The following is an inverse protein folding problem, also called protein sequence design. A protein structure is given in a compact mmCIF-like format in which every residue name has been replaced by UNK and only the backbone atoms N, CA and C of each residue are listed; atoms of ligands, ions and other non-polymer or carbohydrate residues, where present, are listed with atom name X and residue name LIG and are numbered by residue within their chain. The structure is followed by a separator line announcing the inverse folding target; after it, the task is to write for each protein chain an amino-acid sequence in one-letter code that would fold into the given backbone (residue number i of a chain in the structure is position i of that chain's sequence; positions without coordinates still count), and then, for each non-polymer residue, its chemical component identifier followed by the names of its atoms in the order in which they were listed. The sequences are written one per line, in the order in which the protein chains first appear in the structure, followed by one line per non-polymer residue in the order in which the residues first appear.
data_IF_597651760756
#
_entry.id   IF_597651760756
#
_cell.length_a   1.000
_cell.length_b   1.000
_cell.length_c   1.000
_cell.angle_alpha   90.00
_cell.angle_beta   90.00
_cell.angle_gamma   90.00
#
_symmetry.space_group_name_H-M   'P 1'
#
loop_
_entity.id
_entity.type
_entity.pdbx_description
1 polymer ?
2 water ?
#
# COMPACT_ATOMS: atom_id res chain seq x y z
N UNK A 23 -6.77 40.78 -29.41
CA UNK A 23 -7.81 39.70 -29.40
C UNK A 23 -8.74 39.89 -28.19
N UNK A 24 -9.56 38.88 -27.90
CA UNK A 24 -10.40 38.85 -26.72
C UNK A 24 -9.51 38.61 -25.50
N UNK A 25 -9.61 39.44 -24.45
CA UNK A 25 -8.86 39.15 -23.23
C UNK A 25 -9.41 37.93 -22.46
N UNK A 26 -10.70 37.56 -22.64
CA UNK A 26 -11.37 36.49 -21.80
C UNK A 26 -12.13 35.51 -22.68
N UNK A 27 -11.84 34.22 -22.51
CA UNK A 27 -12.58 33.16 -23.16
C UNK A 27 -13.21 32.26 -22.11
N UNK A 28 -14.34 31.64 -22.44
CA UNK A 28 -15.00 30.70 -21.54
C UNK A 28 -15.34 29.40 -22.29
N UNK A 29 -15.49 28.32 -21.53
CA UNK A 29 -15.85 27.03 -22.04
C UNK A 29 -16.81 26.42 -21.04
N UNK A 30 -17.91 25.83 -21.51
CA UNK A 30 -18.86 25.12 -20.65
C UNK A 30 -19.17 23.77 -21.28
N UNK A 31 -19.10 22.69 -20.50
CA UNK A 31 -19.38 21.34 -21.00
C UNK A 31 -20.03 20.52 -19.89
N UNK A 32 -20.76 19.49 -20.28
CA UNK A 32 -21.30 18.49 -19.40
C UNK A 32 -22.77 18.68 -19.14
N UNK A 33 -23.22 18.02 -18.08
CA UNK A 33 -24.60 17.86 -17.76
C UNK A 33 -24.97 18.87 -16.69
N UNK A 34 -25.71 19.94 -17.02
CA UNK A 34 -26.18 20.85 -15.98
C UNK A 34 -26.98 20.21 -14.83
N UNK A 35 -27.76 19.18 -15.13
CA UNK A 35 -28.54 18.47 -14.12
C UNK A 35 -27.75 17.40 -13.37
N UNK A 36 -26.54 17.09 -13.86
CA UNK A 36 -25.73 15.98 -13.42
C UNK A 36 -26.50 14.65 -13.58
N UNK A 37 -27.41 14.61 -14.56
CA UNK A 37 -28.22 13.39 -14.78
C UNK A 37 -27.81 12.66 -16.07
N UNK A 38 -26.84 13.20 -16.82
CA UNK A 38 -26.30 12.53 -18.01
C UNK A 38 -24.89 12.00 -17.71
N UNK A 39 -24.71 10.68 -17.80
CA UNK A 39 -23.52 10.00 -17.30
C UNK A 39 -22.63 9.61 -18.48
N UNK A 40 -22.00 10.60 -19.13
CA UNK A 40 -21.32 10.36 -20.39
C UNK A 40 -19.80 10.53 -20.23
N UNK A 41 -19.29 10.70 -19.01
CA UNK A 41 -17.82 10.74 -18.83
C UNK A 41 -17.36 9.47 -18.12
N UNK A 42 -16.05 9.36 -17.90
CA UNK A 42 -15.47 8.15 -17.41
C UNK A 42 -14.46 8.46 -16.28
N UNK A 43 -14.42 7.63 -15.26
CA UNK A 43 -13.42 7.69 -14.20
C UNK A 43 -12.94 6.29 -13.86
N UNK A 44 -11.64 6.11 -13.62
CA UNK A 44 -11.05 4.87 -13.23
C UNK A 44 -10.61 4.89 -11.78
N UNK A 45 -10.94 3.90 -10.94
CA UNK A 45 -10.59 3.91 -9.56
C UNK A 45 -9.30 3.10 -9.34
N UNK A 46 -8.85 3.10 -8.10
CA UNK A 46 -7.54 2.56 -7.76
C UNK A 46 -7.44 1.05 -7.97
N UNK A 47 -8.56 0.33 -8.06
CA UNK A 47 -8.58 -1.10 -8.42
C UNK A 47 -8.68 -1.31 -9.94
N UNK A 48 -8.47 -0.27 -10.76
CA UNK A 48 -8.48 -0.27 -12.20
C UNK A 48 -9.87 -0.60 -12.74
N UNK A 49 -10.93 -0.34 -11.97
CA UNK A 49 -12.28 -0.50 -12.47
C UNK A 49 -12.79 0.82 -13.05
N UNK A 50 -13.37 0.82 -14.23
CA UNK A 50 -13.81 1.98 -14.95
C UNK A 50 -15.29 2.18 -14.74
N UNK A 51 -15.72 3.43 -14.57
CA UNK A 51 -17.08 3.77 -14.33
C UNK A 51 -17.55 4.97 -15.14
N UNK A 52 -18.85 5.01 -15.44
CA UNK A 52 -19.51 6.15 -16.03
C UNK A 52 -19.86 7.18 -14.93
N UNK A 53 -19.68 8.46 -15.23
CA UNK A 53 -19.95 9.50 -14.25
C UNK A 53 -20.53 10.68 -15.00
N UNK A 54 -21.13 11.61 -14.24
CA UNK A 54 -21.63 12.87 -14.77
C UNK A 54 -20.72 14.02 -14.26
N UNK A 55 -20.63 15.08 -15.02
CA UNK A 55 -19.83 16.21 -14.61
C UNK A 55 -20.45 17.49 -15.15
N UNK A 56 -20.02 18.63 -14.57
CA UNK A 56 -20.32 19.93 -15.15
C UNK A 56 -19.07 20.76 -15.04
N UNK A 57 -18.58 21.24 -16.17
CA UNK A 57 -17.27 21.90 -16.32
C UNK A 57 -17.47 23.30 -16.81
N UNK A 58 -16.94 24.28 -16.08
CA UNK A 58 -16.98 25.69 -16.51
C UNK A 58 -15.56 26.23 -16.40
N UNK A 59 -15.02 26.79 -17.45
CA UNK A 59 -13.67 27.28 -17.50
C UNK A 59 -13.59 28.70 -18.07
N UNK A 60 -12.56 29.41 -17.63
CA UNK A 60 -12.24 30.72 -18.03
C UNK A 60 -10.76 30.76 -18.38
N UNK A 61 -10.42 31.44 -19.47
CA UNK A 61 -9.07 31.88 -19.72
C UNK A 61 -9.05 33.40 -19.68
N UNK A 62 -8.52 33.94 -18.58
CA UNK A 62 -8.51 35.38 -18.32
C UNK A 62 -7.09 35.82 -18.55
N UNK A 63 -6.85 36.33 -19.78
CA UNK A 63 -5.53 36.81 -20.14
C UNK A 63 -4.43 35.88 -19.68
N UNK A 64 -4.58 34.58 -20.00
CA UNK A 64 -3.59 33.56 -19.72
C UNK A 64 -3.68 32.90 -18.33
N UNK A 65 -4.67 33.27 -17.54
CA UNK A 65 -4.98 32.56 -16.27
C UNK A 65 -6.12 31.58 -16.54
N UNK A 66 -5.92 30.29 -16.30
CA UNK A 66 -6.95 29.28 -16.50
C UNK A 66 -7.66 29.01 -15.17
N UNK A 67 -8.97 29.30 -15.09
CA UNK A 67 -9.75 29.01 -13.94
C UNK A 67 -10.75 27.95 -14.32
N UNK A 68 -10.81 26.89 -13.52
CA UNK A 68 -11.68 25.71 -13.83
C UNK A 68 -12.58 25.41 -12.63
N UNK A 69 -13.91 25.32 -12.87
CA UNK A 69 -14.90 24.89 -11.92
C UNK A 69 -15.43 23.53 -12.38
N UNK A 70 -15.53 22.57 -11.49
CA UNK A 70 -15.97 21.20 -11.83
C UNK A 70 -16.87 20.66 -10.74
N UNK A 71 -17.98 20.10 -11.19
CA UNK A 71 -18.80 19.18 -10.39
C UNK A 71 -18.65 17.78 -10.94
N UNK A 72 -18.61 16.79 -10.03
CA UNK A 72 -18.60 15.39 -10.39
C UNK A 72 -19.68 14.63 -9.63
N UNK A 73 -20.35 13.68 -10.33
CA UNK A 73 -21.36 12.80 -9.72
C UNK A 73 -21.19 11.35 -10.13
N UNK A 74 -21.27 10.49 -9.13
CA UNK A 74 -21.42 9.02 -9.33
C UNK A 74 -22.76 8.59 -8.77
N UNK A 75 -23.35 7.58 -9.44
CA UNK A 75 -24.65 6.98 -9.04
C UNK A 75 -24.54 5.48 -9.22
N UNK A 76 -24.83 4.70 -8.17
CA UNK A 76 -24.77 3.22 -8.25
C UNK A 76 -25.60 2.71 -9.44
N UNK A 77 -26.67 3.39 -9.78
CA UNK A 77 -27.56 2.85 -10.81
C UNK A 77 -27.03 3.11 -12.23
N UNK A 78 -26.06 4.03 -12.39
CA UNK A 78 -25.61 4.36 -13.76
C UNK A 78 -24.10 4.14 -13.95
N UNK A 79 -23.35 3.90 -12.88
CA UNK A 79 -21.91 3.94 -12.96
C UNK A 79 -21.36 2.72 -13.70
N UNK A 80 -22.06 1.59 -13.62
CA UNK A 80 -21.61 0.34 -14.20
C UNK A 80 -21.38 -0.73 -13.15
N UNK A 81 -21.02 -1.92 -13.63
CA UNK A 81 -20.67 -3.01 -12.78
C UNK A 81 -19.56 -2.68 -11.79
N UNK A 82 -19.80 -3.00 -10.52
CA UNK A 82 -18.85 -2.85 -9.43
C UNK A 82 -18.39 -4.23 -8.99
N UNK A 83 -17.20 -4.67 -9.39
CA UNK A 83 -16.71 -5.97 -8.95
C UNK A 83 -16.75 -6.07 -7.41
N UNK A 84 -17.24 -7.22 -6.98
CA UNK A 84 -16.89 -7.73 -5.70
C UNK A 84 -15.56 -8.44 -5.84
N UNK A 85 -14.94 -8.61 -4.70
CA UNK A 85 -13.56 -8.95 -4.42
C UNK A 85 -13.16 -7.85 -3.44
N UNK A 86 -12.60 -8.25 -2.31
CA UNK A 86 -12.31 -7.36 -1.21
C UNK A 86 -11.63 -6.10 -1.75
N UNK A 87 -10.59 -6.30 -2.58
CA UNK A 87 -9.73 -5.21 -3.07
C UNK A 87 -10.60 -4.16 -3.80
N UNK A 88 -11.42 -4.62 -4.74
CA UNK A 88 -12.33 -3.77 -5.52
C UNK A 88 -13.32 -3.04 -4.61
N UNK A 89 -13.96 -3.76 -3.70
CA UNK A 89 -14.99 -3.18 -2.86
C UNK A 89 -14.43 -2.17 -1.84
N UNK A 90 -13.17 -2.30 -1.48
CA UNK A 90 -12.59 -1.41 -0.53
C UNK A 90 -11.84 -0.25 -1.19
N UNK A 91 -11.94 -0.09 -2.51
CA UNK A 91 -11.31 1.04 -3.21
C UNK A 91 -11.86 2.34 -2.65
N UNK A 92 -10.96 3.34 -2.53
CA UNK A 92 -11.39 4.66 -2.06
C UNK A 92 -11.05 5.78 -3.04
N UNK A 93 -10.07 5.62 -3.92
CA UNK A 93 -9.60 6.74 -4.77
C UNK A 93 -10.03 6.54 -6.22
N UNK A 94 -10.35 7.61 -6.93
CA UNK A 94 -10.61 7.56 -8.33
C UNK A 94 -10.13 8.84 -9.02
N UNK A 95 -9.76 8.72 -10.28
CA UNK A 95 -9.12 9.79 -11.01
C UNK A 95 -10.04 10.31 -12.10
N UNK A 96 -10.14 11.61 -12.24
CA UNK A 96 -10.92 12.24 -13.29
C UNK A 96 -10.00 13.20 -14.04
N UNK A 97 -10.14 13.29 -15.36
CA UNK A 97 -9.28 14.08 -16.20
C UNK A 97 -10.06 15.14 -16.95
N UNK A 98 -9.70 16.43 -16.78
CA UNK A 98 -10.24 17.45 -17.62
C UNK A 98 -9.23 17.73 -18.75
N UNK A 99 -9.73 17.67 -19.98
CA UNK A 99 -8.88 17.79 -21.15
C UNK A 99 -9.45 18.88 -22.06
N UNK A 100 -8.52 19.50 -22.78
CA UNK A 100 -8.84 20.46 -23.86
C UNK A 100 -8.61 19.80 -25.24
N UNK A 101 -8.33 18.50 -25.25
CA UNK A 101 -7.98 17.69 -26.43
C UNK A 101 -8.97 16.53 -26.57
N UNK A 102 -10.18 16.86 -27.02
CA UNK A 102 -11.31 15.96 -26.86
C UNK A 102 -11.18 14.73 -27.79
N UNK A 103 -10.42 14.85 -28.88
CA UNK A 103 -10.20 13.72 -29.79
C UNK A 103 -8.85 13.04 -29.53
N UNK A 104 -7.84 13.81 -29.14
CA UNK A 104 -6.49 13.30 -29.13
C UNK A 104 -6.05 12.73 -27.76
N UNK A 105 -6.59 13.25 -26.64
CA UNK A 105 -6.11 12.86 -25.30
C UNK A 105 -7.20 13.25 -24.31
N UNK A 106 -8.16 12.37 -24.19
CA UNK A 106 -9.42 12.65 -23.46
C UNK A 106 -9.80 11.41 -22.65
N UNK A 107 -9.03 11.01 -21.66
CA UNK A 107 -9.30 9.76 -20.96
C UNK A 107 -10.61 9.72 -20.16
N UNK A 108 -11.13 10.86 -19.74
CA UNK A 108 -12.39 10.88 -19.03
C UNK A 108 -13.58 11.26 -19.92
N UNK A 109 -13.38 11.49 -21.24
CA UNK A 109 -14.50 11.65 -22.12
C UNK A 109 -15.29 12.91 -21.88
N UNK A 110 -14.57 14.01 -21.67
CA UNK A 110 -15.17 15.35 -21.71
C UNK A 110 -15.89 15.51 -23.06
N UNK A 111 -17.10 16.04 -22.98
CA UNK A 111 -17.98 16.23 -24.16
C UNK A 111 -17.72 17.55 -24.81
N UNK A 112 -18.06 17.64 -26.11
CA UNK A 112 -18.06 18.87 -26.80
C UNK A 112 -18.97 19.85 -26.04
N UNK A 113 -18.58 21.12 -26.03
CA UNK A 113 -19.34 22.14 -25.33
C UNK A 113 -19.44 23.45 -26.06
N UNK A 114 -19.53 24.52 -25.28
CA UNK A 114 -19.74 25.82 -25.84
C UNK A 114 -18.56 26.70 -25.48
N UNK A 115 -17.92 27.31 -26.46
CA UNK A 115 -16.85 28.26 -26.22
C UNK A 115 -17.41 29.65 -26.53
N UNK A 116 -17.07 30.62 -25.71
CA UNK A 116 -17.32 32.04 -25.96
C UNK A 116 -15.98 32.79 -25.85
N UNK A 117 -15.74 33.80 -26.69
CA UNK A 117 -16.53 34.18 -27.86
C UNK A 117 -16.41 33.14 -28.98
N UNK A 118 -17.10 33.42 -30.08
CA UNK A 118 -17.29 32.47 -31.17
C UNK A 118 -15.95 32.09 -31.82
N UNK A 119 -14.95 32.96 -31.73
CA UNK A 119 -13.64 32.81 -32.35
C UNK A 119 -12.63 32.02 -31.49
N UNK A 120 -12.96 31.81 -30.22
CA UNK A 120 -12.15 30.99 -29.32
C UNK A 120 -12.27 29.52 -29.72
N UNK A 121 -11.28 28.74 -29.28
CA UNK A 121 -11.24 27.30 -29.50
C UNK A 121 -10.81 26.64 -28.20
N UNK A 122 -10.94 25.34 -28.15
CA UNK A 122 -10.64 24.63 -26.94
C UNK A 122 -9.15 24.73 -26.61
N UNK A 123 -8.27 25.01 -27.56
CA UNK A 123 -6.85 25.06 -27.18
C UNK A 123 -6.60 26.28 -26.28
N UNK A 124 -7.52 27.24 -26.26
CA UNK A 124 -7.50 28.37 -25.30
C UNK A 124 -7.58 27.87 -23.84
N UNK A 125 -7.93 26.59 -23.63
CA UNK A 125 -8.19 26.06 -22.29
C UNK A 125 -7.12 25.04 -21.89
N UNK A 126 -6.05 24.84 -22.68
CA UNK A 126 -4.98 23.97 -22.26
C UNK A 126 -4.23 24.66 -21.13
N UNK A 127 -3.96 23.92 -20.06
CA UNK A 127 -3.10 24.44 -18.99
C UNK A 127 -1.64 24.55 -19.48
N UNK A 128 -0.91 25.52 -18.96
CA UNK A 128 0.53 25.55 -19.14
C UNK A 128 1.14 24.32 -18.50
N UNK A 129 2.27 23.83 -19.08
CA UNK A 129 2.90 22.67 -18.54
C UNK A 129 3.22 22.90 -17.08
N UNK A 130 3.17 21.84 -16.31
CA UNK A 130 3.52 21.85 -14.92
C UNK A 130 5.05 21.90 -14.79
N UNK A 131 5.59 22.93 -14.15
CA UNK A 131 7.04 23.13 -14.05
C UNK A 131 7.66 22.19 -13.01
N UNK A 132 6.88 21.44 -12.25
CA UNK A 132 7.40 20.54 -11.26
C UNK A 132 7.56 19.11 -11.81
N UNK A 133 6.96 18.80 -12.96
CA UNK A 133 6.86 17.44 -13.51
C UNK A 133 7.50 17.40 -14.90
N UNK A 134 8.31 16.37 -15.15
CA UNK A 134 8.89 16.15 -16.47
C UNK A 134 8.39 14.83 -17.08
N UNK A 135 8.56 13.70 -16.37
CA UNK A 135 8.16 12.38 -16.95
C UNK A 135 6.65 12.31 -17.10
N UNK A 136 6.14 12.09 -18.32
CA UNK A 136 4.70 12.08 -18.57
C UNK A 136 4.07 10.72 -18.17
N UNK A 137 2.74 10.70 -18.04
CA UNK A 137 1.87 9.51 -18.00
C UNK A 137 1.61 9.01 -19.42
N UNK A 138 1.81 7.70 -19.64
CA UNK A 138 1.41 7.01 -20.90
C UNK A 138 -0.12 6.83 -20.95
N UNK A 139 -0.80 7.64 -21.76
CA UNK A 139 -2.30 7.64 -21.98
C UNK A 139 -2.82 6.23 -22.28
N UNK A 140 -3.87 5.84 -21.53
CA UNK A 140 -4.74 4.69 -21.74
C UNK A 140 -6.21 5.20 -21.74
N UNK A 141 -7.10 4.46 -22.42
CA UNK A 141 -8.56 4.71 -22.32
C UNK A 141 -9.12 4.22 -20.97
N UNK A 142 -8.45 3.28 -20.31
CA UNK A 142 -8.97 2.74 -19.08
C UNK A 142 -7.87 2.61 -18.03
N UNK A 143 -6.71 3.22 -18.26
CA UNK A 143 -5.58 3.14 -17.31
C UNK A 143 -5.87 4.03 -16.09
N UNK A 144 -5.48 3.54 -14.93
CA UNK A 144 -5.55 4.28 -13.68
C UNK A 144 -4.23 5.01 -13.48
N UNK A 145 -4.29 6.36 -13.28
CA UNK A 145 -3.15 7.19 -12.93
C UNK A 145 -3.43 7.81 -11.57
N UNK A 146 -2.47 7.66 -10.66
CA UNK A 146 -2.59 8.18 -9.30
C UNK A 146 -1.55 9.27 -9.02
N UNK A 147 -1.93 10.56 -9.11
CA UNK A 147 -0.96 11.61 -8.83
C UNK A 147 -0.67 11.63 -7.32
N UNK A 148 0.62 11.82 -6.96
CA UNK A 148 1.08 11.78 -5.55
C UNK A 148 1.74 13.11 -5.20
N UNK A 149 1.63 14.05 -6.13
CA UNK A 149 2.26 15.38 -6.04
C UNK A 149 1.19 16.43 -6.32
N UNK A 150 1.41 17.63 -5.78
CA UNK A 150 0.52 18.71 -6.05
C UNK A 150 -0.34 19.17 -4.89
N UNK A 151 -1.20 20.12 -5.18
CA UNK A 151 -2.12 20.72 -4.22
C UNK A 151 -3.14 19.70 -3.72
N UNK A 152 -3.57 19.89 -2.46
CA UNK A 152 -4.58 19.01 -1.85
C UNK A 152 -5.70 19.87 -1.26
N UNK A 153 -6.92 19.62 -1.69
CA UNK A 153 -8.13 20.31 -1.20
C UNK A 153 -9.00 19.29 -0.49
N UNK A 154 -9.88 19.77 0.36
CA UNK A 154 -10.81 18.85 1.08
C UNK A 154 -12.24 19.34 0.90
N UNK A 155 -13.14 18.43 0.54
CA UNK A 155 -14.52 18.67 0.40
C UNK A 155 -15.32 17.66 1.23
N UNK A 156 -16.47 18.11 1.74
CA UNK A 156 -17.54 17.21 2.19
C UNK A 156 -18.51 16.98 1.04
N UNK A 157 -18.77 15.71 0.62
CA UNK A 157 -19.64 15.46 -0.54
C UNK A 157 -21.14 15.52 -0.18
N UNK A 158 -21.98 15.65 -1.19
CA UNK A 158 -23.41 15.43 -1.02
C UNK A 158 -23.71 13.97 -1.39
N UNK A 159 -24.19 13.20 -0.44
CA UNK A 159 -24.38 11.77 -0.61
C UNK A 159 -25.84 11.40 -0.30
N UNK A 160 -26.31 10.36 -1.01
CA UNK A 160 -27.65 9.77 -0.79
C UNK A 160 -27.50 8.27 -0.63
N UNK A 161 -28.53 7.69 -0.03
CA UNK A 161 -28.64 6.26 0.11
C UNK A 161 -27.66 5.69 1.09
N UNK A 162 -27.12 4.52 0.78
CA UNK A 162 -26.17 3.83 1.59
C UNK A 162 -24.73 4.15 1.22
N UNK A 163 -24.48 5.29 0.57
CA UNK A 163 -23.09 5.71 0.34
C UNK A 163 -22.61 6.63 1.45
N UNK A 164 -21.50 6.23 2.06
CA UNK A 164 -20.90 6.96 3.18
C UNK A 164 -19.39 7.04 3.02
N UNK A 165 -18.92 7.75 1.97
CA UNK A 165 -17.49 7.92 1.75
C UNK A 165 -16.82 8.84 2.77
N UNK A 166 -17.60 9.69 3.47
CA UNK A 166 -16.98 10.72 4.29
C UNK A 166 -16.33 11.81 3.45
N UNK A 167 -15.38 12.49 4.05
CA UNK A 167 -14.68 13.60 3.38
C UNK A 167 -13.99 13.07 2.15
N UNK A 168 -13.98 13.89 1.12
CA UNK A 168 -13.27 13.64 -0.10
C UNK A 168 -12.04 14.55 -0.18
N UNK A 169 -10.85 13.98 -0.09
CA UNK A 169 -9.63 14.73 -0.41
C UNK A 169 -9.48 14.82 -1.90
N UNK A 170 -8.90 15.91 -2.40
CA UNK A 170 -8.75 16.06 -3.83
C UNK A 170 -7.32 16.52 -4.14
N UNK A 171 -6.53 15.69 -4.80
CA UNK A 171 -5.26 16.06 -5.33
C UNK A 171 -5.50 16.61 -6.73
N UNK A 172 -5.02 17.79 -7.04
CA UNK A 172 -5.34 18.36 -8.36
C UNK A 172 -4.11 19.09 -8.90
N UNK A 173 -3.80 18.88 -10.17
CA UNK A 173 -2.62 19.48 -10.76
C UNK A 173 -2.66 19.29 -12.28
N UNK A 174 -1.94 20.13 -13.04
CA UNK A 174 -1.68 19.86 -14.45
C UNK A 174 -0.69 18.70 -14.57
N UNK A 175 -0.95 17.74 -15.46
CA UNK A 175 -0.10 16.54 -15.63
C UNK A 175 0.25 16.41 -17.10
N UNK A 176 1.55 16.17 -17.40
CA UNK A 176 1.94 15.87 -18.78
C UNK A 176 1.58 14.40 -19.13
N UNK A 177 0.97 14.25 -20.28
CA UNK A 177 0.44 12.96 -20.79
C UNK A 177 1.00 12.77 -22.20
N UNK A 178 1.52 11.57 -22.47
CA UNK A 178 2.04 11.21 -23.77
C UNK A 178 1.02 10.32 -24.50
N UNK A 179 0.85 10.61 -25.79
CA UNK A 179 0.04 9.80 -26.68
C UNK A 179 0.56 9.94 -28.12
N UNK A 180 1.04 8.83 -28.69
CA UNK A 180 1.43 8.74 -30.08
C UNK A 180 2.49 9.78 -30.43
N UNK A 181 3.43 10.00 -29.51
CA UNK A 181 4.62 10.88 -29.69
C UNK A 181 4.29 12.35 -29.51
N UNK A 182 3.11 12.65 -28.96
CA UNK A 182 2.66 13.99 -28.73
C UNK A 182 2.46 14.14 -27.22
N UNK A 183 2.77 15.32 -26.71
CA UNK A 183 2.62 15.61 -25.29
C UNK A 183 1.47 16.60 -25.10
N UNK A 184 0.64 16.28 -24.10
CA UNK A 184 -0.47 17.10 -23.75
C UNK A 184 -0.38 17.38 -22.26
N UNK A 185 -0.80 18.57 -21.82
CA UNK A 185 -1.00 18.76 -20.39
C UNK A 185 -2.50 18.76 -20.12
N UNK A 186 -2.89 17.91 -19.17
CA UNK A 186 -4.29 17.81 -18.76
C UNK A 186 -4.39 18.18 -17.31
N UNK A 187 -5.60 18.47 -16.85
CA UNK A 187 -5.84 18.68 -15.43
C UNK A 187 -6.27 17.34 -14.85
N UNK A 188 -5.56 16.87 -13.85
CA UNK A 188 -5.84 15.63 -13.17
C UNK A 188 -6.40 15.84 -11.77
N UNK A 189 -7.52 15.18 -11.46
CA UNK A 189 -8.15 15.19 -10.17
C UNK A 189 -8.13 13.79 -9.58
N UNK A 190 -7.55 13.58 -8.41
CA UNK A 190 -7.64 12.32 -7.66
C UNK A 190 -8.59 12.60 -6.50
N UNK A 191 -9.76 11.98 -6.52
CA UNK A 191 -10.72 12.10 -5.48
C UNK A 191 -10.59 10.94 -4.50
N UNK A 192 -10.44 11.25 -3.23
CA UNK A 192 -9.93 10.30 -2.23
C UNK A 192 -10.91 10.18 -1.06
N UNK A 193 -11.72 9.11 -1.08
CA UNK A 193 -12.71 8.96 -0.04
C UNK A 193 -12.04 8.65 1.28
N UNK A 194 -12.64 9.10 2.37
CA UNK A 194 -12.17 8.77 3.73
C UNK A 194 -12.48 7.29 4.05
N UNK A 195 -13.68 6.85 3.67
CA UNK A 195 -14.22 5.48 3.99
C UNK A 195 -14.46 4.69 2.70
N UNK A 196 -14.12 3.39 2.67
CA UNK A 196 -14.62 2.47 1.65
C UNK A 196 -16.16 2.40 1.75
N UNK A 197 -16.86 2.51 0.62
CA UNK A 197 -18.30 2.52 0.62
C UNK A 197 -18.82 2.45 -0.82
N UNK A 198 -18.43 3.44 -1.63
CA UNK A 198 -19.14 3.71 -2.86
C UNK A 198 -18.78 2.68 -3.95
N UNK A 199 -17.66 1.98 -3.82
CA UNK A 199 -17.36 1.00 -4.83
C UNK A 199 -17.74 -0.43 -4.38
N UNK A 200 -18.44 -0.56 -3.27
CA UNK A 200 -18.89 -1.87 -2.76
C UNK A 200 -20.24 -2.13 -3.39
N UNK A 201 -20.40 -3.18 -4.22
CA UNK A 201 -21.64 -3.44 -4.96
C UNK A 201 -22.86 -3.68 -4.05
N UNK A 202 -22.64 -3.91 -2.74
CA UNK A 202 -23.76 -4.14 -1.80
C UNK A 202 -24.40 -2.80 -1.37
N UNK A 203 -23.79 -1.65 -1.74
CA UNK A 203 -24.28 -0.36 -1.31
C UNK A 203 -24.82 0.47 -2.48
N UNK A 204 -26.09 0.85 -2.46
CA UNK A 204 -26.66 1.73 -3.45
C UNK A 204 -26.62 3.15 -2.92
N UNK A 205 -26.56 4.11 -3.84
CA UNK A 205 -26.41 5.51 -3.46
C UNK A 205 -25.91 6.39 -4.56
N UNK A 206 -25.72 7.67 -4.20
CA UNK A 206 -25.08 8.63 -5.11
C UNK A 206 -24.15 9.55 -4.32
N UNK A 207 -23.31 10.23 -5.08
CA UNK A 207 -22.37 11.18 -4.50
C UNK A 207 -22.13 12.31 -5.51
N UNK A 208 -22.21 13.56 -5.03
CA UNK A 208 -21.85 14.72 -5.80
C UNK A 208 -20.78 15.49 -5.05
N UNK A 209 -19.75 15.93 -5.76
CA UNK A 209 -18.76 16.83 -5.16
C UNK A 209 -18.61 18.07 -6.04
N UNK A 210 -18.59 19.25 -5.38
CA UNK A 210 -18.26 20.47 -6.06
C UNK A 210 -19.00 21.67 -5.50
N UNK A 211 -18.77 22.85 -6.10
CA UNK A 211 -17.89 23.08 -7.24
C UNK A 211 -16.42 23.05 -6.79
N UNK A 212 -15.61 22.21 -7.43
CA UNK A 212 -14.20 22.18 -7.18
C UNK A 212 -13.55 23.24 -8.07
N UNK A 213 -12.89 24.23 -7.49
CA UNK A 213 -12.25 25.30 -8.21
C UNK A 213 -10.74 25.03 -8.27
N UNK A 214 -10.09 25.34 -9.37
CA UNK A 214 -8.67 25.16 -9.54
C UNK A 214 -8.23 26.22 -10.52
N UNK A 215 -7.15 26.93 -10.19
CA UNK A 215 -6.56 27.93 -11.05
C UNK A 215 -5.12 27.54 -11.33
N UNK A 216 -4.69 27.81 -12.55
CA UNK A 216 -3.33 27.62 -12.92
C UNK A 216 -3.05 28.48 -14.12
N UNK A 217 -1.76 28.71 -14.46
CA UNK A 217 -1.50 29.41 -15.74
C UNK A 217 -2.00 28.61 -16.94
N UNK A 218 -2.54 29.32 -17.90
CA UNK A 218 -2.97 28.75 -19.22
C UNK A 218 -1.74 28.67 -20.14
N UNK A 219 -1.77 27.74 -21.07
CA UNK A 219 -0.66 27.64 -22.06
C UNK A 219 -0.57 28.84 -22.97
N UNK A 220 -1.68 29.51 -23.29
CA UNK A 220 -1.69 30.64 -24.21
C UNK A 220 -2.70 31.70 -23.75
N UNK A 221 -2.61 32.85 -24.40
CA UNK A 221 -3.64 33.92 -24.31
C UNK A 221 -4.81 33.54 -25.20
N UNK A 222 -6.04 33.93 -24.86
CA UNK A 222 -7.17 33.70 -25.75
C UNK A 222 -7.14 34.76 -26.85
N UNK B 24 12.81 -39.94 26.54
CA UNK B 24 11.47 -39.36 26.33
C UNK B 24 11.19 -39.24 24.83
N UNK B 25 10.04 -39.76 24.35
CA UNK B 25 9.64 -39.56 22.95
C UNK B 25 9.32 -38.10 22.53
N UNK B 26 8.89 -37.24 23.46
CA UNK B 26 8.39 -35.87 23.15
C UNK B 26 9.00 -34.88 24.12
N UNK B 27 9.55 -33.80 23.58
CA UNK B 27 10.01 -32.68 24.37
C UNK B 27 9.34 -31.40 23.92
N UNK B 28 9.20 -30.43 24.81
CA UNK B 28 8.59 -29.15 24.46
C UNK B 28 9.47 -28.00 24.94
N UNK B 29 9.36 -26.86 24.29
CA UNK B 29 10.00 -25.59 24.68
C UNK B 29 9.02 -24.46 24.52
N UNK B 30 8.94 -23.58 25.52
CA UNK B 30 8.07 -22.38 25.43
C UNK B 30 8.91 -21.20 25.86
N UNK B 31 8.89 -20.13 25.08
CA UNK B 31 9.67 -18.92 25.34
C UNK B 31 8.89 -17.71 24.86
N UNK B 32 9.15 -16.58 25.48
CA UNK B 32 8.60 -15.32 25.10
C UNK B 32 7.45 -14.88 25.97
N UNK B 33 6.71 -13.94 25.43
CA UNK B 33 5.79 -13.05 26.12
C UNK B 33 4.39 -13.54 25.78
N UNK B 34 3.71 -14.25 26.69
CA UNK B 34 2.36 -14.71 26.44
C UNK B 34 1.38 -13.57 26.06
N UNK B 35 1.54 -12.41 26.67
CA UNK B 35 0.71 -11.19 26.40
C UNK B 35 1.19 -10.44 25.15
N UNK B 36 2.35 -10.82 24.60
CA UNK B 36 3.06 -10.09 23.55
C UNK B 36 3.26 -8.63 23.95
N UNK B 37 3.45 -8.36 25.26
CA UNK B 37 3.65 -6.96 25.74
C UNK B 37 5.07 -6.77 26.30
N UNK B 38 5.91 -7.77 26.22
CA UNK B 38 7.33 -7.66 26.59
C UNK B 38 8.13 -7.73 25.28
N UNK B 39 8.92 -6.71 24.94
CA UNK B 39 9.51 -6.51 23.60
C UNK B 39 11.02 -6.75 23.75
N UNK B 40 11.40 -8.02 23.95
CA UNK B 40 12.79 -8.39 24.33
C UNK B 40 13.53 -9.11 23.20
N UNK B 41 12.89 -9.26 22.03
CA UNK B 41 13.56 -9.87 20.85
C UNK B 41 13.90 -8.80 19.82
N UNK B 42 14.58 -9.19 18.72
CA UNK B 42 15.04 -8.28 17.77
C UNK B 42 14.77 -8.78 16.33
N UNK B 43 14.42 -7.87 15.45
CA UNK B 43 14.26 -8.14 14.04
C UNK B 43 14.90 -7.03 13.22
N UNK B 44 15.58 -7.39 12.13
CA UNK B 44 16.20 -6.45 11.23
C UNK B 44 15.42 -6.42 9.93
N UNK B 45 15.12 -5.22 9.42
CA UNK B 45 14.37 -5.08 8.20
C UNK B 45 15.28 -4.87 6.99
N UNK B 46 14.67 -4.78 5.82
CA UNK B 46 15.43 -4.80 4.57
C UNK B 46 16.28 -3.52 4.40
N UNK B 47 16.04 -2.48 5.20
CA UNK B 47 16.86 -1.29 5.17
C UNK B 47 17.93 -1.37 6.25
N UNK B 48 18.12 -2.54 6.86
CA UNK B 48 19.17 -2.85 7.82
C UNK B 48 18.95 -2.08 9.13
N UNK B 49 17.69 -1.73 9.42
CA UNK B 49 17.30 -1.12 10.65
C UNK B 49 16.80 -2.18 11.60
N UNK B 50 17.29 -2.19 12.84
CA UNK B 50 17.00 -3.16 13.88
C UNK B 50 15.94 -2.64 14.81
N UNK B 51 15.02 -3.49 15.18
CA UNK B 51 13.90 -3.15 15.99
C UNK B 51 13.65 -4.17 17.11
N UNK B 52 13.09 -3.71 18.23
CA UNK B 52 12.65 -4.57 19.27
C UNK B 52 11.28 -5.12 18.86
N UNK B 53 11.05 -6.38 19.20
CA UNK B 53 9.72 -6.98 18.97
C UNK B 53 9.37 -7.95 20.07
N UNK B 54 8.07 -8.31 20.12
CA UNK B 54 7.59 -9.30 21.07
C UNK B 54 7.30 -10.59 20.30
N UNK B 55 7.43 -11.73 20.96
CA UNK B 55 7.13 -12.98 20.29
C UNK B 55 6.63 -13.98 21.34
N UNK B 56 5.99 -15.04 20.87
CA UNK B 56 5.65 -16.18 21.71
C UNK B 56 5.91 -17.43 20.92
N UNK B 57 6.84 -18.23 21.45
CA UNK B 57 7.38 -19.40 20.72
C UNK B 57 6.99 -20.67 21.46
N UNK B 58 6.40 -21.62 20.76
CA UNK B 58 6.07 -22.91 21.32
C UNK B 58 6.56 -24.00 20.39
N UNK B 59 7.40 -24.90 20.87
CA UNK B 59 7.99 -25.94 20.04
C UNK B 59 7.85 -27.32 20.65
N UNK B 60 7.83 -28.31 19.78
CA UNK B 60 7.73 -29.66 20.08
C UNK B 60 8.79 -30.41 19.30
N UNK B 61 9.44 -31.35 19.93
CA UNK B 61 10.23 -32.35 19.25
C UNK B 61 9.56 -33.69 19.48
N UNK B 62 8.86 -34.21 18.47
CA UNK B 62 8.09 -35.44 18.58
C UNK B 62 8.86 -36.53 17.85
N UNK B 63 9.66 -37.30 18.61
CA UNK B 63 10.49 -38.36 18.03
C UNK B 63 11.21 -37.88 16.76
N UNK B 64 11.87 -36.70 16.87
CA UNK B 64 12.64 -36.17 15.79
C UNK B 64 11.93 -35.32 14.73
N UNK B 65 10.63 -35.06 14.93
CA UNK B 65 9.92 -34.05 14.15
C UNK B 65 9.85 -32.75 14.98
N UNK B 66 10.34 -31.65 14.43
CA UNK B 66 10.30 -30.36 15.08
C UNK B 66 9.08 -29.61 14.57
N UNK B 67 8.17 -29.29 15.49
CA UNK B 67 7.01 -28.44 15.18
C UNK B 67 7.16 -27.16 15.95
N UNK B 68 7.05 -26.03 15.24
CA UNK B 68 7.24 -24.67 15.81
C UNK B 68 6.03 -23.81 15.53
N UNK B 69 5.49 -23.22 16.61
CA UNK B 69 4.44 -22.22 16.57
C UNK B 69 5.04 -20.88 17.02
N UNK B 70 4.75 -19.84 16.27
CA UNK B 70 5.33 -18.49 16.57
C UNK B 70 4.29 -17.41 16.36
N UNK B 71 4.15 -16.51 17.35
CA UNK B 71 3.53 -15.23 17.17
C UNK B 71 4.64 -14.18 17.16
N UNK B 72 4.44 -13.12 16.37
CA UNK B 72 5.34 -11.97 16.37
C UNK B 72 4.49 -10.71 16.49
N UNK B 73 5.01 -9.70 17.23
CA UNK B 73 4.32 -8.41 17.37
C UNK B 73 5.33 -7.28 17.30
N UNK B 74 4.99 -6.31 16.47
CA UNK B 74 5.64 -4.97 16.49
C UNK B 74 4.66 -3.92 16.95
N UNK B 75 5.21 -2.85 17.59
CA UNK B 75 4.42 -1.77 18.15
C UNK B 75 5.28 -0.50 17.99
N UNK B 76 4.72 0.51 17.33
CA UNK B 76 5.46 1.73 17.06
C UNK B 76 6.01 2.39 18.33
N UNK B 77 5.37 2.18 19.48
CA UNK B 77 5.77 2.83 20.73
C UNK B 77 6.95 2.09 21.39
N UNK B 78 7.24 0.84 20.98
CA UNK B 78 8.28 0.04 21.65
C UNK B 78 9.39 -0.49 20.73
N UNK B 79 9.19 -0.35 19.44
CA UNK B 79 10.07 -1.01 18.48
C UNK B 79 11.42 -0.30 18.38
N UNK B 80 11.48 0.98 18.77
CA UNK B 80 12.72 1.77 18.56
C UNK B 80 12.59 2.81 17.48
N UNK B 81 13.63 3.61 17.35
CA UNK B 81 13.65 4.68 16.39
C UNK B 81 13.53 4.13 14.96
N UNK B 82 12.65 4.74 14.18
CA UNK B 82 12.41 4.47 12.82
C UNK B 82 13.03 5.55 11.98
N UNK B 83 14.19 5.32 11.33
CA UNK B 83 14.78 6.34 10.46
C UNK B 83 13.79 6.80 9.38
N UNK B 84 13.90 8.08 9.03
CA UNK B 84 12.91 8.80 8.23
C UNK B 84 13.28 8.98 6.77
N UNK B 85 14.47 8.53 6.33
CA UNK B 85 14.77 8.54 4.93
C UNK B 85 13.76 7.66 4.18
N UNK B 86 13.58 7.96 2.90
CA UNK B 86 12.50 7.38 2.18
C UNK B 86 12.67 5.87 2.15
N UNK B 87 13.88 5.39 1.89
CA UNK B 87 14.09 3.97 1.69
C UNK B 87 13.77 3.23 2.99
N UNK B 88 14.16 3.78 4.14
CA UNK B 88 13.86 3.20 5.42
C UNK B 88 12.36 3.18 5.66
N UNK B 89 11.70 4.30 5.36
CA UNK B 89 10.27 4.43 5.61
C UNK B 89 9.46 3.50 4.72
N UNK B 90 9.97 3.15 3.56
CA UNK B 90 9.23 2.31 2.62
C UNK B 90 9.64 0.83 2.75
N UNK B 91 10.44 0.45 3.76
CA UNK B 91 10.82 -0.96 3.89
C UNK B 91 9.55 -1.80 4.11
N UNK B 92 9.52 -3.01 3.52
CA UNK B 92 8.39 -3.88 3.68
C UNK B 92 8.77 -5.23 4.31
N UNK B 93 10.02 -5.68 4.23
CA UNK B 93 10.38 -7.05 4.66
C UNK B 93 11.22 -6.98 5.92
N UNK B 94 11.07 -7.97 6.79
CA UNK B 94 11.90 -8.06 8.00
C UNK B 94 12.06 -9.52 8.35
N UNK B 95 13.19 -9.82 8.98
CA UNK B 95 13.62 -11.19 9.23
C UNK B 95 13.59 -11.46 10.72
N UNK B 96 13.11 -12.63 11.12
CA UNK B 96 13.12 -13.07 12.50
C UNK B 96 13.70 -14.48 12.54
N UNK B 97 14.53 -14.73 13.55
CA UNK B 97 15.31 -15.93 13.68
C UNK B 97 14.90 -16.69 14.93
N UNK B 98 14.45 -17.96 14.79
CA UNK B 98 14.26 -18.79 15.95
C UNK B 98 15.52 -19.65 16.09
N UNK B 99 16.10 -19.66 17.28
CA UNK B 99 17.33 -20.32 17.53
C UNK B 99 17.22 -21.25 18.74
N UNK B 100 17.97 -22.33 18.73
CA UNK B 100 18.15 -23.27 19.84
C UNK B 100 19.50 -23.02 20.55
N UNK B 101 20.20 -21.97 20.16
CA UNK B 101 21.59 -21.67 20.60
C UNK B 101 21.61 -20.25 21.17
N UNK B 102 21.11 -20.11 22.39
CA UNK B 102 20.71 -18.80 22.87
C UNK B 102 21.92 -17.95 23.21
N UNK B 103 23.09 -18.58 23.45
CA UNK B 103 24.35 -17.80 23.71
C UNK B 103 25.23 -17.73 22.45
N UNK B 104 25.20 -18.77 21.64
CA UNK B 104 26.17 -18.97 20.57
C UNK B 104 25.72 -18.33 19.24
N UNK B 105 24.42 -18.38 18.91
CA UNK B 105 23.99 -17.99 17.59
C UNK B 105 22.52 -17.63 17.67
N UNK B 106 22.25 -16.39 18.13
CA UNK B 106 20.90 -15.99 18.56
C UNK B 106 20.61 -14.58 18.07
N UNK B 107 20.53 -14.36 16.75
CA UNK B 107 20.43 -13.00 16.21
C UNK B 107 19.13 -12.26 16.57
N UNK B 108 18.07 -12.96 16.85
CA UNK B 108 16.86 -12.32 17.21
C UNK B 108 16.63 -12.32 18.72
N UNK B 109 17.56 -12.82 19.51
CA UNK B 109 17.45 -12.67 20.96
C UNK B 109 16.28 -13.42 21.58
N UNK B 110 16.08 -14.67 21.14
CA UNK B 110 15.17 -15.60 21.84
C UNK B 110 15.64 -15.69 23.30
N UNK B 111 14.67 -15.63 24.19
CA UNK B 111 14.91 -15.66 25.64
C UNK B 111 14.90 -17.07 26.19
N UNK B 112 15.57 -17.24 27.34
CA UNK B 112 15.53 -18.48 28.07
C UNK B 112 14.06 -18.76 28.38
N UNK B 113 13.72 -20.04 28.35
CA UNK B 113 12.35 -20.46 28.47
C UNK B 113 12.27 -21.74 29.27
N UNK B 114 11.17 -22.45 29.11
CA UNK B 114 10.87 -23.65 29.89
C UNK B 114 10.89 -24.87 28.96
N UNK B 115 11.75 -25.86 29.25
CA UNK B 115 11.82 -27.12 28.52
C UNK B 115 11.20 -28.22 29.37
N UNK B 116 10.35 -29.06 28.77
CA UNK B 116 9.72 -30.26 29.38
C UNK B 116 10.07 -31.49 28.53
N UNK B 117 10.34 -32.63 29.14
CA UNK B 117 10.48 -32.82 30.59
C UNK B 117 11.76 -32.13 31.11
N UNK B 118 12.00 -32.21 32.43
CA UNK B 118 13.18 -31.56 33.04
C UNK B 118 14.55 -32.03 32.47
N UNK B 119 14.64 -33.21 31.88
CA UNK B 119 15.91 -33.77 31.36
C UNK B 119 16.22 -33.32 29.91
N UNK B 120 15.24 -32.69 29.25
CA UNK B 120 15.42 -32.12 27.91
C UNK B 120 16.30 -30.87 27.99
N UNK B 121 16.91 -30.48 26.87
CA UNK B 121 17.68 -29.28 26.75
C UNK B 121 17.35 -28.61 25.42
N UNK B 122 17.79 -27.39 25.26
CA UNK B 122 17.43 -26.64 24.07
C UNK B 122 18.00 -27.32 22.84
N UNK B 123 19.05 -28.14 22.95
CA UNK B 123 19.65 -28.88 21.82
C UNK B 123 18.59 -29.75 21.11
N UNK B 124 17.60 -30.21 21.87
CA UNK B 124 16.52 -31.00 21.35
C UNK B 124 15.66 -30.23 20.33
N UNK B 125 15.86 -28.93 20.20
CA UNK B 125 15.05 -28.12 19.32
C UNK B 125 15.81 -27.59 18.14
N UNK B 126 17.05 -28.03 17.92
CA UNK B 126 17.72 -27.63 16.71
C UNK B 126 17.07 -28.30 15.51
N UNK B 127 16.83 -27.57 14.41
CA UNK B 127 16.36 -28.22 13.19
C UNK B 127 17.48 -29.02 12.54
N UNK B 128 17.13 -30.11 11.86
CA UNK B 128 18.06 -30.81 11.01
C UNK B 128 18.49 -29.88 9.88
N UNK B 129 19.74 -30.03 9.41
CA UNK B 129 20.28 -29.17 8.34
C UNK B 129 19.35 -29.21 7.12
N UNK B 130 19.23 -28.06 6.48
CA UNK B 130 18.50 -27.93 5.23
C UNK B 130 19.26 -28.59 4.10
N UNK B 131 18.70 -29.64 3.53
CA UNK B 131 19.39 -30.44 2.49
C UNK B 131 19.38 -29.72 1.14
N UNK B 132 18.73 -28.56 1.02
CA UNK B 132 18.71 -27.78 -0.19
C UNK B 132 19.78 -26.70 -0.21
N UNK B 133 20.35 -26.35 0.94
CA UNK B 133 21.31 -25.25 1.11
C UNK B 133 22.70 -25.77 1.53
N UNK B 134 23.76 -25.19 0.97
CA UNK B 134 25.10 -25.56 1.45
C UNK B 134 25.83 -24.35 2.02
N UNK B 135 25.92 -23.20 1.29
CA UNK B 135 26.74 -22.08 1.86
C UNK B 135 25.96 -21.38 2.98
N UNK B 136 26.58 -21.17 4.14
CA UNK B 136 25.88 -20.61 5.28
C UNK B 136 25.80 -19.08 5.18
N UNK B 137 24.91 -18.49 5.95
CA UNK B 137 24.96 -17.08 6.30
C UNK B 137 26.01 -16.85 7.37
N UNK B 138 26.83 -15.79 7.19
CA UNK B 138 27.74 -15.29 8.27
C UNK B 138 26.94 -14.47 9.28
N UNK B 139 26.83 -14.95 10.52
CA UNK B 139 26.09 -14.32 11.65
C UNK B 139 26.71 -12.93 11.92
N UNK B 140 25.87 -11.89 11.89
CA UNK B 140 25.98 -10.57 12.59
C UNK B 140 24.87 -10.47 13.65
N UNK B 141 25.10 -9.66 14.70
CA UNK B 141 24.07 -9.31 15.67
C UNK B 141 23.02 -8.37 15.05
N UNK B 142 23.36 -7.68 13.96
CA UNK B 142 22.50 -6.68 13.41
C UNK B 142 22.37 -6.81 11.89
N UNK B 143 22.91 -7.86 11.30
CA UNK B 143 22.87 -8.02 9.89
C UNK B 143 21.50 -8.48 9.39
N UNK B 144 21.16 -8.00 8.20
CA UNK B 144 19.92 -8.41 7.50
C UNK B 144 20.20 -9.56 6.54
N UNK B 145 19.46 -10.67 6.74
CA UNK B 145 19.52 -11.84 5.85
C UNK B 145 18.14 -12.03 5.21
N UNK B 146 18.08 -12.15 3.89
CA UNK B 146 16.83 -12.25 3.17
C UNK B 146 16.79 -13.56 2.39
N UNK B 147 16.12 -14.61 2.91
CA UNK B 147 16.04 -15.84 2.15
C UNK B 147 15.12 -15.68 0.94
N UNK B 148 15.52 -16.24 -0.20
CA UNK B 148 14.73 -16.20 -1.42
C UNK B 148 14.30 -17.59 -1.85
N UNK B 149 14.56 -18.56 -1.00
CA UNK B 149 14.31 -20.02 -1.28
C UNK B 149 13.47 -20.56 -0.11
N UNK B 150 12.70 -21.60 -0.41
CA UNK B 150 11.89 -22.36 0.57
C UNK B 150 10.41 -22.07 0.46
N UNK B 151 9.71 -22.54 1.48
CA UNK B 151 8.29 -22.51 1.53
C UNK B 151 7.77 -21.10 1.69
N UNK B 152 6.56 -20.85 1.17
CA UNK B 152 5.93 -19.54 1.29
C UNK B 152 4.54 -19.70 1.83
N UNK B 153 4.23 -19.01 2.91
CA UNK B 153 2.91 -19.01 3.57
C UNK B 153 2.36 -17.59 3.42
N UNK B 154 1.04 -17.45 3.59
CA UNK B 154 0.38 -16.13 3.58
C UNK B 154 -0.55 -15.99 4.78
N UNK B 155 -0.39 -14.85 5.47
CA UNK B 155 -1.21 -14.47 6.60
C UNK B 155 -1.83 -13.09 6.36
N UNK B 156 -3.00 -12.90 6.93
CA UNK B 156 -3.50 -11.55 7.17
C UNK B 156 -3.25 -11.17 8.63
N UNK B 157 -2.53 -10.07 8.89
CA UNK B 157 -2.15 -9.69 10.25
C UNK B 157 -3.31 -8.99 10.98
N UNK B 158 -3.17 -8.91 12.28
CA UNK B 158 -4.05 -8.07 13.12
C UNK B 158 -3.33 -6.75 13.33
N UNK B 159 -3.90 -5.67 12.82
CA UNK B 159 -3.25 -4.37 12.85
C UNK B 159 -4.13 -3.34 13.57
N UNK B 160 -3.46 -2.31 14.08
CA UNK B 160 -4.18 -1.20 14.74
C UNK B 160 -3.59 0.11 14.26
N UNK B 161 -4.32 1.20 14.53
CA UNK B 161 -3.84 2.50 14.26
C UNK B 161 -3.71 2.77 12.78
N UNK B 162 -2.63 3.47 12.45
CA UNK B 162 -2.37 3.85 11.07
C UNK B 162 -1.53 2.80 10.33
N UNK B 163 -1.26 1.66 10.97
CA UNK B 163 -0.49 0.61 10.29
C UNK B 163 -1.38 -0.18 9.33
N UNK B 164 -0.96 -0.22 8.07
CA UNK B 164 -1.67 -0.88 7.00
C UNK B 164 -0.71 -1.66 6.11
N UNK B 165 -0.04 -2.71 6.65
CA UNK B 165 0.87 -3.52 5.87
C UNK B 165 0.18 -4.40 4.83
N UNK B 166 -1.12 -4.62 4.98
CA UNK B 166 -1.81 -5.61 4.15
C UNK B 166 -1.37 -7.02 4.52
N UNK B 167 -1.50 -7.94 3.60
CA UNK B 167 -1.12 -9.33 3.82
C UNK B 167 0.36 -9.43 4.09
N UNK B 168 0.71 -10.40 4.94
CA UNK B 168 2.08 -10.71 5.24
C UNK B 168 2.42 -12.06 4.61
N UNK B 169 3.30 -12.03 3.63
CA UNK B 169 3.90 -13.22 3.05
C UNK B 169 4.98 -13.69 3.98
N UNK B 170 5.17 -15.02 4.11
CA UNK B 170 6.21 -15.51 5.02
C UNK B 170 7.02 -16.58 4.29
N UNK B 171 8.29 -16.30 4.07
CA UNK B 171 9.26 -17.29 3.63
C UNK B 171 9.85 -17.92 4.87
N UNK B 172 9.78 -19.24 4.99
CA UNK B 172 10.29 -19.87 6.22
C UNK B 172 11.06 -21.14 5.89
N UNK B 173 12.23 -21.29 6.48
CA UNK B 173 13.07 -22.46 6.20
C UNK B 173 14.14 -22.58 7.26
N UNK B 174 14.70 -23.77 7.46
CA UNK B 174 15.96 -23.90 8.20
C UNK B 174 17.15 -23.38 7.37
N UNK B 175 18.01 -22.57 7.99
CA UNK B 175 19.12 -21.93 7.29
C UNK B 175 20.42 -22.23 8.05
N UNK B 176 21.47 -22.66 7.32
CA UNK B 176 22.77 -22.85 7.97
C UNK B 176 23.43 -21.48 8.20
N UNK B 177 24.01 -21.33 9.40
CA UNK B 177 24.57 -20.06 9.88
C UNK B 177 25.97 -20.41 10.42
N UNK B 178 26.96 -19.60 10.05
CA UNK B 178 28.33 -19.77 10.52
C UNK B 178 28.67 -18.67 11.51
N UNK B 179 29.30 -19.08 12.60
CA UNK B 179 29.81 -18.15 13.61
C UNK B 179 31.06 -18.75 14.25
N UNK B 180 32.19 -18.05 14.15
CA UNK B 180 33.47 -18.47 14.78
C UNK B 180 33.84 -19.90 14.43
N UNK B 181 33.59 -20.31 13.18
CA UNK B 181 34.02 -21.64 12.75
C UNK B 181 33.06 -22.75 13.12
N UNK B 182 31.91 -22.43 13.74
CA UNK B 182 30.88 -23.41 14.03
C UNK B 182 29.71 -23.16 13.10
N UNK B 183 29.01 -24.23 12.77
CA UNK B 183 27.79 -24.13 12.00
C UNK B 183 26.59 -24.46 12.88
N UNK B 184 25.53 -23.67 12.72
CA UNK B 184 24.30 -23.84 13.41
C UNK B 184 23.16 -23.79 12.38
N UNK B 185 22.15 -24.64 12.51
CA UNK B 185 20.94 -24.44 11.68
C UNK B 185 19.91 -23.73 12.55
N UNK B 186 19.39 -22.64 12.01
CA UNK B 186 18.36 -21.85 12.65
C UNK B 186 17.11 -21.83 11.80
N UNK B 187 15.98 -21.47 12.35
CA UNK B 187 14.75 -21.27 11.56
C UNK B 187 14.65 -19.80 11.22
N UNK B 188 14.56 -19.52 9.95
CA UNK B 188 14.53 -18.17 9.45
C UNK B 188 13.16 -17.83 8.88
N UNK B 189 12.57 -16.71 9.32
CA UNK B 189 11.29 -16.23 8.83
C UNK B 189 11.51 -14.88 8.19
N UNK B 190 11.08 -14.74 6.95
CA UNK B 190 11.05 -13.46 6.25
C UNK B 190 9.61 -13.03 6.14
N UNK B 191 9.25 -12.00 6.87
CA UNK B 191 7.92 -11.43 6.88
C UNK B 191 7.84 -10.29 5.88
N UNK B 192 6.89 -10.38 4.96
CA UNK B 192 6.87 -9.60 3.74
C UNK B 192 5.57 -8.84 3.62
N UNK B 193 5.60 -7.56 4.02
CA UNK B 193 4.35 -6.76 3.97
C UNK B 193 4.00 -6.49 2.51
N UNK B 194 2.71 -6.44 2.22
CA UNK B 194 2.22 -6.08 0.91
C UNK B 194 2.44 -4.58 0.67
N UNK B 195 2.29 -3.77 1.73
CA UNK B 195 2.37 -2.32 1.56
C UNK B 195 3.43 -1.75 2.50
N UNK B 196 4.13 -0.68 2.08
CA UNK B 196 4.93 0.09 2.96
C UNK B 196 4.01 0.78 3.96
N UNK B 197 4.36 0.75 5.24
CA UNK B 197 3.53 1.40 6.25
C UNK B 197 4.20 1.41 7.62
N UNK B 198 4.59 0.23 8.13
CA UNK B 198 4.87 0.07 9.53
C UNK B 198 6.23 0.65 9.89
N UNK B 199 7.11 0.80 8.92
CA UNK B 199 8.45 1.31 9.23
C UNK B 199 8.52 2.84 8.99
N UNK B 200 7.42 3.45 8.61
CA UNK B 200 7.36 4.90 8.37
C UNK B 200 7.15 5.58 9.71
N UNK B 201 8.10 6.42 10.22
CA UNK B 201 7.98 7.03 11.56
C UNK B 201 6.75 7.95 11.76
N UNK B 202 6.08 8.29 10.67
CA UNK B 202 4.87 9.13 10.80
C UNK B 202 3.63 8.29 11.10
N UNK B 203 3.74 6.95 11.01
CA UNK B 203 2.56 6.08 11.27
C UNK B 203 2.69 5.35 12.62
N UNK B 204 1.73 5.56 13.50
CA UNK B 204 1.66 4.86 14.77
C UNK B 204 0.72 3.67 14.58
N UNK B 205 1.00 2.63 15.34
CA UNK B 205 0.15 1.46 15.31
C UNK B 205 0.88 0.22 15.76
N UNK B 206 0.18 -0.90 15.59
CA UNK B 206 0.75 -2.23 15.97
C UNK B 206 0.39 -3.27 14.91
N UNK B 207 1.12 -4.39 14.96
CA UNK B 207 0.81 -5.50 14.11
C UNK B 207 1.18 -6.79 14.82
N UNK B 208 0.27 -7.76 14.76
CA UNK B 208 0.52 -9.10 15.29
C UNK B 208 0.26 -10.10 14.15
N UNK B 209 1.17 -11.08 13.99
CA UNK B 209 0.96 -12.15 13.05
C UNK B 209 1.10 -13.45 13.83
N UNK B 210 0.19 -14.38 13.55
CA UNK B 210 0.33 -15.75 14.06
C UNK B 210 -1.01 -16.40 14.35
N UNK B 211 -0.97 -17.66 14.78
CA UNK B 211 0.23 -18.41 15.04
C UNK B 211 0.79 -18.93 13.72
N UNK B 212 2.07 -18.69 13.46
CA UNK B 212 2.72 -19.22 12.29
C UNK B 212 3.25 -20.60 12.65
N UNK B 213 2.80 -21.63 11.96
CA UNK B 213 3.21 -23.00 12.23
C UNK B 213 4.23 -23.42 11.14
N UNK B 214 5.22 -24.18 11.54
CA UNK B 214 6.25 -24.67 10.65
C UNK B 214 6.79 -26.00 11.20
N UNK B 215 6.82 -27.02 10.37
CA UNK B 215 7.32 -28.30 10.76
C UNK B 215 8.54 -28.62 9.90
N UNK B 216 9.52 -29.30 10.49
CA UNK B 216 10.68 -29.79 9.73
C UNK B 216 11.31 -30.91 10.52
N UNK B 217 12.20 -31.73 9.94
CA UNK B 217 12.89 -32.70 10.77
C UNK B 217 13.80 -32.01 11.81
N UNK B 218 13.83 -32.55 13.03
CA UNK B 218 14.76 -32.09 14.08
C UNK B 218 16.12 -32.73 13.85
N UNK B 219 17.16 -32.11 14.38
CA UNK B 219 18.49 -32.65 14.25
C UNK B 219 18.66 -33.96 15.03
N UNK B 220 18.00 -34.09 16.18
CA UNK B 220 18.19 -35.21 17.06
C UNK B 220 16.84 -35.68 17.61
N UNK B 221 16.89 -36.85 18.23
CA UNK B 221 15.79 -37.36 18.98
C UNK B 221 15.79 -36.69 20.35
N UNK B 222 14.64 -36.52 21.01
CA UNK B 222 14.65 -36.12 22.40
C UNK B 222 14.96 -37.33 23.31
#
# INVERSE_FOLDING_TARGET
MGSSHHHHHHSSGLVPRGSHMVSTPIATFVSGSPSLNTYNATTVNSSANAFSCAYYLQQWNIQGLLVTSLYLKLDSATMGNRPGDLNSANAKWFTFWVSAYLQQCNPSGIQAGTVSPSTATLTDFEPMANRSVTSPWTYSANGYYEPSIGEFQVFSPVVTGAWNPGNIGIRVLPVPVSASGERYTLLCYSLQCTNASIFNPNNSGTMIVGPVLYSCPAASLP
MGSSHHHHHHSSGLVPRGSHMVSTPIATFVSGSPSLNTYNATTVNSSANAFSCAYYLQQWNIQGLLVTSLYLKLDSATMGNRPGDLNSANAKWFTFWVSAYLQQCNPSGIQAGTVSPSTATLTDFEPMANRSVTSPWTYSANGYYEPSIGEFQVFSPVVTGAWNPGNIGIRVLPVPVSASGERYTLLCYSLQCTNASIFNPNNSGTMIVGPVLYSCPAASLP
#
